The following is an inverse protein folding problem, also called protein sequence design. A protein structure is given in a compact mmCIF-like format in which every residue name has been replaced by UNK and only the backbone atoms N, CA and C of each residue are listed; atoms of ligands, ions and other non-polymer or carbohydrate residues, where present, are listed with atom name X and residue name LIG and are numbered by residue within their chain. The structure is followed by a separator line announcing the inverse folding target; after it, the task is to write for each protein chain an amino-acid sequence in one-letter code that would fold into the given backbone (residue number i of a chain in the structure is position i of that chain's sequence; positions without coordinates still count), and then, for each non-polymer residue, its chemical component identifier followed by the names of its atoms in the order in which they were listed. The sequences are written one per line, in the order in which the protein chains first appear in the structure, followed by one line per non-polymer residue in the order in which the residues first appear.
data_IF_539724133897
#
_entry.id   IF_539724133897
#
_cell.length_a   1.000
_cell.length_b   1.000
_cell.length_c   1.000
_cell.angle_alpha   90.00
_cell.angle_beta   90.00
_cell.angle_gamma   90.00
#
_symmetry.space_group_name_H-M   'P 1'
#
loop_
_entity.id
_entity.type
_entity.pdbx_description
1 polymer ?
#
# COMPACT_ATOMS: atom_id res chain seq x y z
N UNK A 1 -4.67 15.27 -11.19
CA UNK A 1 -5.68 14.08 -11.00
C UNK A 1 -5.39 13.44 -10.14
N UNK A 2 -4.96 13.05 -8.93
CA UNK A 2 -4.75 11.89 -7.84
C UNK A 2 -5.76 11.10 -7.53
N UNK A 3 -5.17 9.58 -8.44
CA UNK A 3 -5.98 8.75 -8.70
C UNK A 3 -6.70 8.41 -7.26
N UNK A 4 -7.24 8.14 -7.04
CA UNK A 4 -8.30 7.44 -5.70
C UNK A 4 -8.12 6.06 -5.35
N UNK A 5 -6.83 5.98 -4.27
CA UNK A 5 -6.16 4.51 -3.38
C UNK A 5 -7.59 3.64 -3.59
N UNK A 6 -6.82 2.81 -3.58
CA UNK A 6 -7.88 1.38 -3.36
C UNK A 6 -7.62 1.09 -2.20
N UNK A 7 -8.75 0.52 -1.15
CA UNK A 7 -8.43 -0.59 -0.10
C UNK A 7 -8.19 -1.84 -0.16
N UNK A 8 -7.13 -2.13 0.03
CA UNK A 8 -6.35 -3.66 0.24
C UNK A 8 -6.19 -3.99 1.35
N UNK A 9 -6.13 -5.34 1.26
CA UNK A 9 -5.45 -5.86 2.55
C UNK A 9 -4.14 -6.19 2.13
N UNK A 10 -2.79 -5.70 3.25
CA UNK A 10 -1.47 -5.73 2.89
C UNK A 10 -0.85 -6.77 3.77
N UNK A 11 -0.01 -7.91 2.89
CA UNK A 11 0.75 -8.70 4.17
C UNK A 11 2.20 -8.59 4.23
N UNK A 12 2.26 -7.69 5.39
CA UNK A 12 3.74 -7.03 6.19
C UNK A 12 4.93 -8.24 6.09
N UNK A 13 5.73 -7.71 5.72
CA UNK A 13 7.31 -7.98 5.61
C UNK A 13 7.48 -8.58 7.48
N UNK A 14 6.77 -8.35 8.05
CA UNK A 14 6.73 -9.05 9.74
C UNK A 14 6.12 -10.36 9.75
N UNK A 15 5.17 -10.75 8.59
CA UNK A 15 3.95 -11.38 8.77
C UNK A 15 2.55 -11.27 9.04
N UNK A 16 2.58 -9.85 9.43
CA UNK A 16 1.25 -9.51 9.80
C UNK A 16 0.80 -9.04 8.78
N UNK A 17 -1.14 -8.49 8.92
CA UNK A 17 -1.86 -8.65 7.99
C UNK A 17 -2.57 -7.12 8.65
N UNK A 18 -2.42 -6.11 7.38
CA UNK A 18 -3.37 -5.12 7.73
C UNK A 18 -4.25 -4.40 6.67
N UNK A 19 -5.24 -4.09 6.60
CA UNK A 19 -6.02 -2.96 5.98
C UNK A 19 -5.90 -1.66 6.07
N UNK A 20 -5.46 -1.61 4.50
CA UNK A 20 -4.66 -0.58 3.94
C UNK A 20 -5.72 0.14 2.79
N UNK A 21 -5.03 1.71 2.09
CA UNK A 21 -5.33 2.61 1.09
C UNK A 21 -4.20 2.51 0.58
N UNK A 22 -4.36 1.47 -0.13
CA UNK A 22 -3.17 1.43 -1.48
C UNK A 22 -2.97 2.80 -2.88
N UNK A 23 -2.14 3.43 -3.17
CA UNK A 23 -1.92 4.56 -4.01
C UNK A 23 -0.85 4.39 -4.76
N UNK A 24 -1.24 4.88 -6.34
CA UNK A 24 -0.17 4.64 -6.76
C UNK A 24 -0.52 5.23 -8.84
N UNK A 25 0.03 4.84 -9.68
CA UNK A 25 -0.03 6.02 -10.71
C UNK A 25 -0.49 4.25 -11.48
N UNK A 26 0.11 2.85 -11.19
CA UNK A 26 -0.08 1.50 -11.95
C UNK A 26 -1.53 1.21 -11.14
N UNK A 27 -2.09 0.63 -11.31
CA UNK A 27 -2.83 -0.62 -11.14
C UNK A 27 -2.90 -1.63 -10.19
N UNK A 28 -3.59 -1.11 -8.61
CA UNK A 28 -3.28 -2.33 -7.95
C UNK A 28 -3.69 -3.62 -8.21
N UNK A 29 -3.04 -4.26 -8.26
CA UNK A 29 -2.60 -5.91 -9.18
C UNK A 29 -2.69 -6.39 -7.22
N UNK A 30 -2.85 -7.86 -7.29
CA UNK A 30 -2.22 -9.07 -6.39
C UNK A 30 -0.84 -9.21 -6.32
N UNK A 31 -0.14 -9.19 -5.55
CA UNK A 31 1.54 -8.98 -5.39
C UNK A 31 2.46 -7.99 -5.74
N UNK A 32 2.13 -7.16 -5.64
CA UNK A 32 2.69 -5.73 -5.65
C UNK A 32 3.38 -5.01 -4.54
N UNK A 33 4.76 -5.10 -4.78
CA UNK A 33 5.24 -4.67 -3.09
C UNK A 33 4.89 -2.94 -3.34
N UNK A 34 4.77 -2.69 -1.60
CA UNK A 34 4.07 -1.52 -1.08
C UNK A 34 5.48 -1.29 -0.02
N UNK A 35 4.86 0.48 -0.09
CA UNK A 35 5.54 1.29 0.77
C UNK A 35 4.60 2.07 1.73
N UNK A 36 4.94 2.09 3.30
CA UNK A 36 3.92 2.38 4.13
C UNK A 36 4.46 4.10 3.62
N UNK A 37 3.75 5.24 3.62
CA UNK A 37 3.70 6.83 3.53
C UNK A 37 3.35 7.08 4.80
N UNK A 38 4.23 7.52 5.83
CA UNK A 38 4.77 8.46 6.86
C UNK A 38 4.47 9.79 6.32
N UNK A 39 2.75 10.15 6.34
CA UNK A 39 2.30 11.97 5.93
C UNK A 39 0.81 11.86 5.58
N UNK A 40 0.11 10.72 5.72
CA UNK A 40 -1.34 10.85 5.43
C UNK A 40 -1.83 11.70 6.47
N UNK A 41 -1.87 12.44 7.25
CA UNK A 41 -2.90 13.09 8.56
C UNK A 41 -4.27 12.77 7.77
N UNK A 42 -5.11 12.37 8.23
CA UNK A 42 -6.43 12.33 7.66
C UNK A 42 -7.18 10.76 7.42
N UNK A 43 -6.21 9.73 7.36
CA UNK A 43 -7.12 8.36 7.34
C UNK A 43 -6.92 7.37 8.05
N UNK A 44 -8.15 6.79 8.45
CA UNK A 44 -8.27 5.61 9.44
C UNK A 44 -7.43 4.74 9.11
N UNK A 45 -7.35 4.64 8.06
CA UNK A 45 -5.67 3.05 7.79
C UNK A 45 -4.93 3.73 6.92
N UNK A 46 -3.74 3.06 7.22
CA UNK A 46 -2.37 2.92 7.02
C UNK A 46 -1.89 3.50 5.33
N UNK A 47 -1.71 4.09 4.79
CA UNK A 47 -1.51 4.72 3.62
C UNK A 47 -0.10 4.17 2.60
N UNK A 48 -0.46 3.12 1.70
CA UNK A 48 0.97 2.55 1.24
C UNK A 48 1.00 3.02 -0.35
N UNK A 49 1.82 3.33 -0.84
CA UNK A 49 2.47 3.73 -2.11
C UNK A 49 2.84 1.95 -2.98
N UNK A 50 2.20 1.75 -3.74
CA UNK A 50 3.21 1.23 -4.87
C UNK A 50 4.47 1.30 -5.31
N UNK A 51 5.60 0.31 -5.33
CA UNK A 51 6.81 0.41 -5.30
C UNK A 51 7.62 -0.06 -6.00
N UNK A 52 8.63 0.19 -7.19
CA UNK A 52 8.87 -1.13 -8.31
C UNK A 52 9.94 -1.73 -7.79
N UNK A 53 11.01 -0.97 -6.70
CA UNK A 53 11.67 -1.52 -5.99
C UNK A 53 11.76 -2.77 -5.04
N UNK A 54 12.84 -3.37 -5.21
CA UNK A 54 12.67 -4.88 -4.25
C UNK A 54 12.78 -4.24 -3.04
N UNK A 55 12.54 -3.00 -2.14
CA UNK A 55 12.39 -2.56 -1.04
C UNK A 55 10.90 -2.05 -0.84
N UNK A 56 10.52 -2.57 0.21
CA UNK A 56 8.87 -2.68 0.64
C UNK A 56 9.44 -3.29 2.07
N UNK A 57 7.68 -2.39 2.27
CA UNK A 57 6.89 -2.94 3.60
C UNK A 57 6.08 -4.14 3.49
N UNK A 58 5.86 -4.27 2.43
CA UNK A 58 4.84 -5.63 2.25
C UNK A 58 4.83 -5.70 1.04
N UNK A 59 3.94 -6.65 0.99
CA UNK A 59 2.62 -6.97 -0.58
C UNK A 59 1.18 -6.58 -0.52
N UNK A 60 0.60 -6.19 -1.58
CA UNK A 60 -0.84 -5.55 -1.48
C UNK A 60 -1.74 -7.21 -2.21
N UNK A 61 -3.33 -7.11 -1.48
CA UNK A 61 -3.66 -8.43 -2.30
C UNK A 61 -5.16 -8.21 -2.75
#
# INVERSE_FOLDING_TARGET
MMRRGRKALVALDSGDWCFARVVGRRRVEPGVRVQLQVGGTGSKLPTFAITDTGAGDGFAL
#
